data_IF_159866952344
#
_entry.id   IF_159866952344
#
_cell.length_a   1.000
_cell.length_b   1.000
_cell.length_c   1.000
_cell.angle_alpha   90.00
_cell.angle_beta   90.00
_cell.angle_gamma   90.00
#
_symmetry.space_group_name_H-M   'P 1'
#
loop_
_entity.id
_entity.type
_entity.pdbx_description
1 polymer ?
#
# COMPACT_ATOMS: atom_id res chain seq x y z
N UNK A 1 -23.40 6.22 -3.33
CA UNK A 1 -21.52 6.21 -3.07
C UNK A 1 -21.09 6.02 -4.31
N UNK A 2 -20.47 6.90 -4.50
CA UNK A 2 -19.67 6.87 -6.12
C UNK A 2 -18.13 6.30 -6.33
N UNK A 3 -17.23 6.37 -5.04
CA UNK A 3 -16.24 6.29 -5.34
C UNK A 3 -15.77 5.81 -3.03
N UNK A 4 -14.81 5.04 -3.26
CA UNK A 4 -13.95 4.64 -2.16
C UNK A 4 -12.74 4.94 -2.36
N UNK A 5 -11.22 5.15 -1.60
CA UNK A 5 -10.36 4.64 -1.24
C UNK A 5 -9.74 5.65 -0.12
N UNK A 6 -8.64 4.57 0.31
CA UNK A 6 -7.60 5.43 1.41
C UNK A 6 -6.75 6.18 1.32
N UNK A 7 -6.54 7.55 2.12
CA UNK A 7 -5.21 8.28 1.92
C UNK A 7 -4.54 7.75 2.99
N UNK A 8 -3.30 6.94 2.82
CA UNK A 8 -2.28 7.57 3.34
C UNK A 8 -1.44 8.49 3.53
N UNK A 9 -1.40 8.86 4.81
CA UNK A 9 -0.70 9.83 5.15
C UNK A 9 0.87 9.95 5.23
N UNK A 10 2.21 10.95 4.82
CA UNK A 10 3.16 10.36 4.84
C UNK A 10 3.46 11.53 4.33
N UNK A 11 5.17 11.75 5.06
CA UNK A 11 5.81 12.64 4.88
C UNK A 11 6.62 12.24 3.58
N UNK A 12 6.60 11.29 3.48
CA UNK A 12 7.32 10.64 1.80
C UNK A 12 6.73 10.28 0.69
N UNK A 13 6.48 11.24 -0.02
CA UNK A 13 5.33 10.66 -0.73
C UNK A 13 5.59 10.28 -2.06
N UNK A 14 6.69 10.64 -2.81
CA UNK A 14 7.37 10.22 -3.73
C UNK A 14 7.65 8.50 -3.36
N UNK A 15 8.04 8.22 -2.28
CA UNK A 15 8.84 7.20 -1.70
C UNK A 15 7.64 6.38 -1.78
N UNK A 16 6.43 6.59 -0.81
CA UNK A 16 5.33 5.63 -0.52
C UNK A 16 4.80 5.09 -2.02
N UNK A 17 4.42 6.22 -3.27
CA UNK A 17 3.83 5.90 -4.36
C UNK A 17 4.92 4.50 -4.98
N UNK A 18 6.45 4.95 -4.77
CA UNK A 18 7.10 4.12 -5.56
C UNK A 18 6.90 2.53 -4.65
N UNK A 19 7.17 2.20 -3.42
CA UNK A 19 6.85 1.08 -2.95
C UNK A 19 5.52 0.58 -3.17
N UNK A 20 4.59 0.84 -3.94
CA UNK A 20 2.92 0.68 -4.18
C UNK A 20 3.20 0.55 -5.80
N UNK A 21 3.91 1.31 -6.28
CA UNK A 21 4.07 1.08 -7.98
C UNK A 21 4.91 -0.38 -7.83
N UNK A 22 6.38 -0.08 -7.39
CA UNK A 22 7.23 -1.24 -8.22
C UNK A 22 6.85 -2.85 -7.28
N UNK A 23 6.11 -2.52 -6.07
CA UNK A 23 5.70 -3.95 -5.51
C UNK A 23 4.54 -4.76 -5.66
N UNK A 24 3.25 -4.08 -6.09
CA UNK A 24 2.06 -4.12 -6.13
C UNK A 24 1.45 -3.42 -7.82
N UNK A 25 2.42 -3.12 -8.43
CA UNK A 25 2.05 -2.98 -9.98
C UNK A 25 0.78 -1.53 -10.23
N UNK A 26 0.73 -0.98 -8.90
CA UNK A 26 -0.03 0.22 -8.90
C UNK A 26 0.51 1.14 -9.79
N UNK A 27 -0.55 1.80 -10.73
CA UNK A 27 -0.25 2.95 -11.73
C UNK A 27 -0.82 4.10 -11.24
N UNK A 28 -0.23 4.89 -11.74
CA UNK A 28 -0.08 6.66 -11.19
C UNK A 28 -1.24 7.13 -12.41
N UNK A 29 -2.55 7.83 -11.65
CA UNK A 29 -3.46 8.49 -12.60
C UNK A 29 -3.03 10.11 -12.19
N UNK A 30 -2.71 10.35 -11.06
CA UNK A 30 -2.37 11.49 -10.71
C UNK A 30 -1.17 11.67 -10.11
N UNK A 31 -0.20 12.43 -9.87
CA UNK A 31 1.27 12.69 -9.41
C UNK A 31 1.00 13.88 -9.39
N UNK A 32 1.49 14.31 -7.98
CA UNK A 32 1.84 15.98 -7.67
C UNK A 32 3.16 15.62 -6.47
N UNK A 33 3.64 16.89 -5.96
CA UNK A 33 4.28 16.67 -4.66
C UNK A 33 3.51 16.34 -3.71
N UNK A 34 2.39 16.59 -3.31
CA UNK A 34 1.99 16.53 -1.79
C UNK A 34 0.75 15.62 -2.17
N UNK A 35 0.55 15.03 -3.40
CA UNK A 35 -0.15 13.63 -3.83
C UNK A 35 -0.20 12.99 -4.98
N UNK A 36 -0.31 11.70 -4.80
CA UNK A 36 -0.53 10.80 -5.77
C UNK A 36 -1.40 9.91 -5.71
N UNK A 37 -2.31 9.60 -6.66
CA UNK A 37 -3.76 9.06 -7.13
C UNK A 37 -2.93 7.83 -7.66
N UNK A 38 -3.12 6.17 -7.16
CA UNK A 38 -2.71 5.04 -7.67
C UNK A 38 -4.03 4.03 -7.88
N UNK A 39 -3.96 3.53 -9.20
CA UNK A 39 -4.89 2.51 -9.04
C UNK A 39 -4.46 1.34 -9.63
N UNK A 40 -5.30 0.02 -9.72
CA UNK A 40 -4.70 -1.27 -10.39
C UNK A 40 -5.11 -1.24 -11.48
N UNK A 41 -4.00 -1.68 -12.24
CA UNK A 41 -4.15 -1.46 -14.06
C UNK A 41 -5.19 -2.64 -14.51
N UNK A 42 -5.77 -3.60 -14.23
CA UNK A 42 -6.87 -4.28 -14.70
C UNK A 42 -8.47 -3.69 -14.06
N UNK A 43 -8.15 -3.49 -12.81
CA UNK A 43 -9.21 -3.43 -12.18
C UNK A 43 -9.06 -1.39 -11.16
N UNK A 44 -9.52 -0.50 -12.23
CA UNK A 44 -9.40 0.83 -11.82
C UNK A 44 -10.11 1.35 -10.80
N UNK A 45 -11.35 0.55 -10.14
CA UNK A 45 -11.72 0.86 -9.25
C UNK A 45 -11.31 0.54 -7.62
N UNK A 46 -10.01 -0.09 -7.47
CA UNK A 46 -9.12 -0.45 -6.52
C UNK A 46 -8.11 0.83 -6.68
N UNK A 47 -7.91 1.66 -5.75
CA UNK A 47 -7.88 2.89 -5.69
C UNK A 47 -6.92 3.13 -4.65
N UNK A 48 -5.83 3.69 -4.48
CA UNK A 48 -5.26 4.47 -3.13
C UNK A 48 -4.33 5.79 -3.40
N UNK A 49 -4.29 6.59 -2.51
CA UNK A 49 -4.07 7.75 -2.04
C UNK A 49 -2.74 8.04 -1.65
N UNK A 50 -1.83 8.69 -1.85
CA UNK A 50 -0.54 8.79 -1.23
C UNK A 50 -0.44 10.39 -0.59
N UNK A 51 -0.95 10.73 0.30
CA UNK A 51 -1.16 12.09 0.67
C UNK A 51 -0.05 12.83 1.64
N UNK A 52 0.36 14.24 0.93
CA UNK A 52 1.75 14.55 2.07
C UNK A 52 1.42 15.02 3.56
N UNK A 53 1.47 14.76 4.47
CA UNK A 53 0.82 14.71 5.84
C UNK A 53 0.46 15.81 6.43
N UNK A 54 1.45 16.79 6.08
CA UNK A 54 1.42 18.24 6.76
C UNK A 54 1.20 18.84 5.49
N UNK A 55 -0.16 18.37 4.23
CA UNK A 55 -0.78 19.33 3.61
C UNK A 55 -2.09 19.83 4.11
N UNK A 56 -2.27 21.46 3.79
CA UNK A 56 -3.09 22.18 4.37
C UNK A 56 -4.51 22.01 3.96
N UNK A 57 -4.62 20.52 3.49
CA UNK A 57 -5.85 20.24 3.40
C UNK A 57 -6.08 19.06 4.23
N UNK A 58 -4.84 18.48 5.11
CA UNK A 58 -5.48 17.54 6.05
C UNK A 58 -5.51 18.29 7.43
N UNK A 59 -6.33 18.31 8.16
CA UNK A 59 -7.03 18.80 9.15
C UNK A 59 -5.78 18.41 10.00
N UNK A 60 -5.23 19.38 10.91
CA UNK A 60 -3.90 19.70 12.25
C UNK A 60 -4.35 17.70 13.03
N UNK A 61 -5.49 17.80 12.90
CA UNK A 61 -5.68 16.73 14.55
C UNK A 61 -5.61 14.83 13.45
N UNK A 62 -5.64 15.31 12.20
CA UNK A 62 -5.23 14.37 11.49
C UNK A 62 -3.95 13.96 10.80
N UNK A 63 -3.03 14.87 10.76
CA UNK A 63 -1.46 15.01 10.88
C UNK A 63 -0.55 13.94 11.49
N UNK A 64 -0.73 12.67 11.26
CA UNK A 64 0.30 12.07 11.38
C UNK A 64 0.36 10.72 10.90
N UNK A 65 1.46 9.93 11.50
CA UNK A 65 1.65 8.44 10.76
C UNK A 65 0.19 7.59 10.63
N UNK A 66 0.05 6.74 9.49
CA UNK A 66 -1.45 5.82 9.96
C UNK A 66 -1.02 4.65 11.00
N UNK A 67 -2.09 4.92 11.43
CA UNK A 67 -2.08 3.43 12.80
C UNK A 67 -3.59 3.01 13.03
N UNK A 68 -3.94 1.92 13.44
CA UNK A 68 -5.11 1.14 13.43
C UNK A 68 -5.67 0.35 12.36
N UNK A 69 -4.94 0.67 11.19
CA UNK A 69 -4.91 0.35 9.61
C UNK A 69 -4.14 -0.90 9.68
N UNK A 70 -4.69 -2.18 8.61
CA UNK A 70 -4.12 -2.70 7.69
C UNK A 70 -4.29 -2.87 6.47
N UNK A 71 -3.66 -2.31 5.41
CA UNK A 71 -4.28 -2.63 4.39
C UNK A 71 -3.85 -4.10 3.52
N UNK A 72 -4.66 -4.58 2.85
CA UNK A 72 -5.14 -6.03 2.66
C UNK A 72 -5.41 -5.85 1.03
N UNK A 73 -4.03 -6.42 0.22
CA UNK A 73 -4.11 -6.88 -1.35
C UNK A 73 -4.15 -8.20 -1.31
N UNK A 74 -5.08 -8.48 -2.19
CA UNK A 74 -4.99 -9.55 -2.75
C UNK A 74 -4.75 -10.02 -3.83
N UNK A 75 -3.57 -10.98 -4.09
CA UNK A 75 -2.68 -11.07 -5.50
C UNK A 75 -3.15 -12.81 -5.54
N UNK A 76 -2.43 -12.36 -7.01
CA UNK A 76 -2.83 -14.10 -7.77
C UNK A 76 -1.23 -14.96 -7.20
N UNK A 77 -0.53 -14.33 -6.43
CA UNK A 77 0.84 -15.46 -5.88
C UNK A 77 1.69 -14.65 -4.99
N UNK A 78 1.29 -14.52 -4.00
CA UNK A 78 1.63 -14.01 -2.49
C UNK A 78 3.14 -14.59 -2.60
N UNK A 79 4.23 -15.34 -3.11
CA UNK A 79 5.51 -15.83 -3.29
C UNK A 79 6.03 -15.29 -4.41
N UNK A 80 5.61 -15.02 -5.56
CA UNK A 80 5.96 -14.20 -6.35
C UNK A 80 6.23 -12.44 -5.86
N UNK A 81 4.96 -11.84 -4.90
CA UNK A 81 5.08 -10.55 -4.35
C UNK A 81 6.40 -10.71 -3.51
N UNK A 82 6.64 -11.68 -2.27
CA UNK A 82 8.02 -11.93 -1.54
C UNK A 82 8.81 -11.76 -2.10
N UNK A 83 8.95 -12.51 -3.70
CA UNK A 83 10.79 -12.26 -3.94
C UNK A 83 11.05 -10.96 -4.30
N UNK A 84 9.91 -10.29 -4.74
CA UNK A 84 10.05 -8.96 -5.69
C UNK A 84 10.00 -8.14 -4.37
N UNK A 85 9.59 -8.03 -3.29
CA UNK A 85 9.78 -7.42 -2.16
C UNK A 85 11.00 -7.69 -1.25
N UNK A 86 11.72 -8.93 -1.60
CA UNK A 86 13.46 -9.03 -0.95
C UNK A 86 14.23 -8.57 -2.06
N UNK A 87 13.87 -8.32 -3.38
CA UNK A 87 14.64 -7.58 -4.48
C UNK A 87 14.73 -6.17 -4.03
N UNK A 88 13.78 -5.88 -3.66
CA UNK A 88 13.73 -3.91 -3.57
C UNK A 88 13.69 -3.82 -2.24
N UNK A 89 14.62 -4.57 -1.01
CA UNK A 89 14.84 -4.11 -0.03
C UNK A 89 13.69 -3.47 0.80
N UNK A 90 12.03 -4.29 0.47
CA UNK A 90 11.13 -3.93 1.47
C UNK A 90 11.23 -4.32 2.85
N UNK A 91 10.56 -3.93 4.51
CA UNK A 91 10.89 -4.17 5.02
C UNK A 91 9.40 -5.62 5.60
N UNK A 92 10.12 -6.52 5.49
CA UNK A 92 9.14 -7.91 5.70
C UNK A 92 9.18 -7.73 6.66
N UNK A 93 7.59 -7.78 7.61
CA UNK A 93 7.63 -8.06 8.92
C UNK A 93 7.24 -9.69 9.53
N UNK A 94 6.27 -10.31 8.49
CA UNK A 94 6.25 -11.69 8.15
C UNK A 94 6.41 -12.27 6.99
N UNK A 95 7.08 -13.29 7.13
CA UNK A 95 7.53 -13.75 5.51
C UNK A 95 5.89 -14.60 5.45
N UNK A 96 5.79 -14.69 4.17
CA UNK A 96 4.44 -15.70 3.83
C UNK A 96 4.27 -17.18 4.59
N UNK A 97 3.32 -17.15 5.26
CA UNK A 97 3.20 -18.48 5.65
C UNK A 97 1.28 -18.75 5.69
N UNK A 98 1.23 -20.07 5.19
CA UNK A 98 -0.40 -20.59 5.32
C UNK A 98 -1.29 -20.16 6.35
N UNK A 99 -2.19 -19.34 6.25
CA UNK A 99 -3.14 -19.12 7.59
C UNK A 99 -4.48 -19.81 7.49
N UNK A 100 -4.91 -20.29 9.10
CA UNK A 100 -6.11 -21.00 8.80
C UNK A 100 -7.03 -21.09 8.33
N UNK A 101 -7.34 -20.00 7.34
CA UNK A 101 -8.69 -19.13 6.83
C UNK A 101 -8.13 -19.58 5.05
N UNK A 102 -7.27 -20.74 4.99
CA UNK A 102 -6.81 -20.89 3.23
C UNK A 102 -6.19 -19.63 2.66
N UNK A 103 -5.49 -18.71 3.26
CA UNK A 103 -4.66 -18.15 2.36
C UNK A 103 -3.30 -18.14 2.75
N UNK A 104 -2.40 -18.25 1.80
CA UNK A 104 -1.33 -17.59 2.07
C UNK A 104 -0.77 -15.86 2.09
N UNK A 105 0.21 -16.03 3.35
CA UNK A 105 0.27 -14.40 3.65
C UNK A 105 1.27 -13.96 4.24
N UNK A 106 1.87 -12.51 3.64
CA UNK A 106 3.17 -11.87 4.55
C UNK A 106 2.56 -10.71 4.62
N UNK A 107 3.33 -10.11 5.81
CA UNK A 107 3.09 -8.79 6.37
C UNK A 107 4.14 -7.63 6.14
N UNK A 108 4.16 -6.50 5.13
CA UNK A 108 5.22 -5.72 5.12
C UNK A 108 4.95 -4.18 5.49
N UNK A 109 6.06 -3.36 5.67
CA UNK A 109 5.69 -2.02 6.07
C UNK A 109 5.80 -1.16 4.89
N UNK A 110 4.95 -0.36 4.50
CA UNK A 110 5.41 0.47 3.68
C UNK A 110 6.60 1.49 4.27
N UNK A 111 6.97 2.75 3.44
CA UNK A 111 8.19 3.77 3.65
C UNK A 111 7.20 4.43 4.73
N UNK A 112 5.87 5.17 4.73
CA UNK A 112 5.47 5.71 5.78
C UNK A 112 4.96 4.75 6.97
N UNK A 113 5.29 3.71 7.25
CA UNK A 113 4.80 2.82 8.84
C UNK A 113 4.16 2.13 8.54
N UNK A 114 3.36 2.00 7.33
CA UNK A 114 1.81 1.55 7.20
C UNK A 114 1.79 0.03 7.15
N UNK A 115 1.26 -0.98 8.05
CA UNK A 115 1.26 -2.18 7.91
C UNK A 115 0.80 -2.71 6.17
N UNK A 116 0.76 -3.49 5.86
CA UNK A 116 0.32 -3.95 4.67
C UNK A 116 0.09 -5.92 4.40
N UNK A 117 -1.05 -5.78 4.13
CA UNK A 117 -1.22 -7.51 3.91
C UNK A 117 -1.42 -7.69 2.39
N UNK A 118 -0.43 -8.43 2.22
CA UNK A 118 -0.37 -9.44 0.48
C UNK A 118 -0.62 -10.64 0.63
N UNK A 119 -1.81 -11.35 0.17
CA UNK A 119 -2.30 -12.36 0.83
C UNK A 119 -2.54 -13.00 -1.11
N UNK A 120 -2.41 -14.56 -1.16
CA UNK A 120 -3.15 -15.32 -2.08
C UNK A 120 -3.61 -16.26 -1.44
N UNK A 121 -4.95 -17.20 -2.47
CA UNK A 121 -5.66 -18.31 -2.14
C UNK A 121 -4.36 -19.41 -2.05
N UNK A 122 -4.61 -20.44 -1.32
CA UNK A 122 -3.74 -21.52 -1.53
C UNK A 122 -4.25 -22.70 -2.52
#
# INVERSE_FOLDING_TARGET
>A
MQRCFTNILTEEVAATAAFYQNLLGLQPQFVSDWFVNLADADNPALELGILKQTSEIVPARAQRATAGVILTFVVDDCSTVYKCALTLGVNVVEAPREMPYGQMRMIVRDPAGTFVDISSPV
#
